data_IF_014780834424
#
_entry.id   IF_014780834424
#
_cell.length_a   1.000
_cell.length_b   1.000
_cell.length_c   1.000
_cell.angle_alpha   90.00
_cell.angle_beta   90.00
_cell.angle_gamma   90.00
#
_symmetry.space_group_name_H-M   'P 1'
#
loop_
_entity.id
_entity.type
_entity.pdbx_description
1 polymer ?
#
# COMPACT_ATOMS: atom_id res chain seq x y z
N UNK A 1 -14.19 -27.02 19.20
CA UNK A 1 -14.66 -26.27 18.12
C UNK A 1 -13.23 -25.18 17.85
N UNK A 2 -12.78 -25.39 16.24
CA UNK A 2 -12.00 -24.36 15.89
C UNK A 2 -13.18 -22.87 15.81
N UNK A 3 -12.57 -21.68 16.84
CA UNK A 3 -12.91 -20.51 16.27
C UNK A 3 -12.63 -20.42 14.71
N UNK A 4 -13.58 -20.09 14.17
CA UNK A 4 -13.15 -19.31 12.92
C UNK A 4 -12.29 -17.82 12.66
N UNK A 5 -11.01 -18.34 12.23
CA UNK A 5 -9.85 -17.19 12.18
C UNK A 5 -10.69 -15.59 11.77
N UNK A 6 -10.70 -14.76 12.77
CA UNK A 6 -11.28 -13.56 12.38
C UNK A 6 -10.31 -12.86 11.10
N UNK A 7 -9.38 -13.52 10.82
CA UNK A 7 -8.92 -13.06 9.53
C UNK A 7 -8.68 -14.11 8.80
N UNK A 8 -8.76 -13.30 7.23
CA UNK A 8 -8.15 -14.31 5.81
C UNK A 8 -7.34 -14.72 5.89
N UNK A 9 -6.91 -15.70 5.45
CA UNK A 9 -5.47 -16.26 4.76
C UNK A 9 -5.04 -14.95 4.14
N UNK A 10 -5.94 -14.37 3.15
CA UNK A 10 -5.14 -13.29 1.85
C UNK A 10 -5.24 -12.24 2.97
N UNK A 11 -6.10 -11.57 3.98
CA UNK A 11 -5.57 -10.49 4.49
C UNK A 11 -4.19 -10.92 4.96
N UNK A 12 -3.88 -11.55 5.77
CA UNK A 12 -2.53 -11.72 6.56
C UNK A 12 -1.28 -12.26 5.21
N UNK A 13 -1.55 -12.41 4.40
CA UNK A 13 -0.54 -12.33 3.02
C UNK A 13 -0.17 -11.17 2.72
N UNK A 14 -1.15 -10.59 2.36
CA UNK A 14 -1.10 -8.78 1.81
C UNK A 14 -0.32 -8.07 3.09
N UNK A 15 -0.90 -8.18 4.36
CA UNK A 15 -0.14 -7.29 5.23
C UNK A 15 0.99 -7.41 5.63
N UNK A 16 1.57 -9.15 5.11
CA UNK A 16 2.88 -9.53 5.33
C UNK A 16 3.86 -8.91 4.11
N UNK A 17 3.17 -8.61 2.87
CA UNK A 17 3.67 -8.39 1.56
C UNK A 17 3.64 -6.68 1.47
N UNK A 18 2.99 -5.97 2.41
CA UNK A 18 2.75 -4.57 2.72
C UNK A 18 4.15 -4.37 3.42
N UNK A 19 4.11 -4.93 4.66
CA UNK A 19 5.46 -4.79 5.51
C UNK A 19 6.55 -5.12 4.47
N UNK A 20 6.82 -5.91 3.98
CA UNK A 20 8.18 -6.27 3.41
C UNK A 20 8.22 -5.32 2.28
N UNK A 21 7.30 -4.57 1.65
CA UNK A 21 7.33 -3.35 1.13
C UNK A 21 8.10 -2.04 1.65
N UNK A 22 7.47 -1.97 2.60
CA UNK A 22 7.37 -0.86 3.52
C UNK A 22 9.18 -0.68 3.80
N UNK A 23 9.40 -1.84 4.37
CA UNK A 23 11.00 -1.88 5.05
C UNK A 23 11.68 -2.27 3.77
N UNK A 24 11.60 -3.08 2.74
CA UNK A 24 12.68 -2.95 1.48
C UNK A 24 12.51 -1.79 0.44
N UNK A 25 11.22 -0.98 0.65
CA UNK A 25 11.53 0.53 -0.03
C UNK A 25 11.39 1.55 -0.09
N UNK A 26 10.30 1.52 0.89
CA UNK A 26 10.25 2.67 1.71
C UNK A 26 10.94 3.37 2.62
N UNK A 27 10.84 3.07 3.52
CA UNK A 27 11.71 3.05 5.19
C UNK A 27 13.18 3.78 5.01
N UNK A 28 13.87 2.41 3.90
CA UNK A 28 15.17 2.98 3.18
C UNK A 28 15.41 4.68 2.66
N UNK A 29 14.40 5.33 1.85
CA UNK A 29 13.83 6.16 0.78
C UNK A 29 13.14 7.21 1.39
N UNK A 30 13.34 7.06 2.72
CA UNK A 30 12.87 8.71 3.76
C UNK A 30 13.62 9.07 3.66
N UNK A 31 14.74 9.49 3.79
CA UNK A 31 16.07 10.28 3.59
C UNK A 31 16.02 11.15 2.36
N UNK A 32 16.04 9.66 0.87
CA UNK A 32 16.10 10.59 -0.14
C UNK A 32 14.59 11.36 -0.57
N UNK A 33 13.41 10.94 -0.23
CA UNK A 33 12.20 11.66 -0.08
C UNK A 33 12.31 13.17 0.35
N UNK A 34 12.65 13.67 1.77
CA UNK A 34 12.93 14.58 2.47
C UNK A 34 14.69 15.66 1.87
N UNK A 35 15.28 14.89 1.12
CA UNK A 35 16.46 15.50 0.22
C UNK A 35 15.64 16.25 -1.49
N UNK A 36 14.82 15.40 -1.57
CA UNK A 36 14.04 15.58 -2.56
C UNK A 36 13.22 16.97 -2.56
N UNK A 37 12.31 16.72 -1.65
CA UNK A 37 11.10 17.59 -0.90
C UNK A 37 12.31 19.44 -0.80
N UNK A 38 13.42 19.28 0.27
CA UNK A 38 14.27 20.18 0.32
C UNK A 38 14.61 20.72 -1.05
N UNK A 39 15.32 20.85 -1.48
CA UNK A 39 15.74 20.76 -3.39
C UNK A 39 14.93 20.95 -3.74
N UNK A 40 13.65 20.70 -4.27
CA UNK A 40 12.56 20.95 -4.51
C UNK A 40 12.05 22.93 -5.13
N UNK A 41 11.85 23.38 -5.55
CA UNK A 41 11.50 24.71 -6.61
C UNK A 41 10.29 25.33 -5.35
N UNK A 42 9.36 24.59 -4.84
CA UNK A 42 8.18 24.76 -4.37
C UNK A 42 7.89 23.16 -3.53
N UNK A 43 7.84 23.82 -2.21
CA UNK A 43 7.27 22.74 -1.36
C UNK A 43 6.07 21.99 -1.72
N UNK A 44 5.36 22.20 -2.68
CA UNK A 44 3.73 21.43 -3.17
C UNK A 44 4.79 20.61 -4.43
N UNK A 45 5.99 20.63 -4.46
CA UNK A 45 6.62 19.71 -5.88
C UNK A 45 6.52 18.11 -5.23
N UNK A 46 6.01 17.04 -6.44
CA UNK A 46 5.74 15.45 -5.96
C UNK A 46 7.41 15.44 -6.25
N UNK A 47 8.17 14.88 -5.50
CA UNK A 47 9.82 14.44 -5.55
C UNK A 47 9.80 13.18 -6.11
N UNK A 48 10.59 12.87 -6.91
CA UNK A 48 10.82 12.03 -8.26
C UNK A 48 10.71 10.22 -7.44
N UNK A 49 11.23 10.40 -6.10
CA UNK A 49 11.37 8.99 -5.43
C UNK A 49 10.16 8.45 -5.28
N UNK A 50 8.91 9.34 -5.28
CA UNK A 50 7.48 9.20 -4.73
C UNK A 50 6.58 8.19 -5.92
N UNK A 51 7.15 8.82 -6.92
CA UNK A 51 6.50 8.17 -8.53
C UNK A 51 7.50 6.78 -8.48
N UNK A 52 8.70 6.72 -8.40
CA UNK A 52 9.32 5.73 -8.60
C UNK A 52 8.74 4.40 -7.53
N UNK A 53 8.49 4.79 -5.92
CA UNK A 53 7.73 3.90 -5.29
C UNK A 53 6.47 3.36 -6.01
N UNK A 54 5.57 4.67 -6.28
CA UNK A 54 3.86 4.33 -6.53
C UNK A 54 4.17 3.18 -7.57
N UNK A 55 5.11 3.22 -8.59
CA UNK A 55 5.62 2.82 -9.70
C UNK A 55 5.45 1.17 -9.10
N UNK A 56 5.98 0.83 -8.31
CA UNK A 56 6.82 -0.17 -7.75
C UNK A 56 5.27 -1.04 -7.11
N UNK A 57 4.93 -0.29 -5.92
CA UNK A 57 3.58 -0.68 -5.53
C UNK A 57 2.47 -1.20 -6.35
N UNK A 58 2.42 -0.39 -7.60
CA UNK A 58 1.47 -0.69 -8.80
C UNK A 58 2.15 -2.37 -9.35
N UNK A 59 3.01 -2.28 -9.54
CA UNK A 59 3.74 -3.95 -10.33
C UNK A 59 3.56 -4.49 -9.22
N UNK A 60 3.49 -4.83 -7.80
CA UNK A 60 3.87 -5.63 -6.63
C UNK A 60 2.35 -5.94 -6.53
N UNK A 61 1.42 -5.17 -6.99
CA UNK A 61 -0.61 -4.98 -7.04
C UNK A 61 -0.62 -4.77 -5.48
N UNK A 62 0.32 -4.28 -4.82
CA UNK A 62 -0.37 -3.51 -3.62
C UNK A 62 -0.73 -1.78 -3.67
N UNK A 63 -1.72 -1.91 -4.44
CA UNK A 63 -2.58 -0.52 -5.41
C UNK A 63 -3.93 -1.15 -5.02
N UNK A 64 -4.39 0.40 -4.98
CA UNK A 64 -6.04 0.62 -3.90
C UNK A 64 -6.78 -0.40 -3.31
N UNK A 65 -5.91 -0.64 -2.18
CA UNK A 65 -6.18 -2.05 -1.50
C UNK A 65 -7.08 -1.38 -0.53
N UNK A 66 -7.60 0.28 -0.39
CA UNK A 66 -8.30 0.76 0.27
C UNK A 66 -9.73 0.33 -0.48
N UNK A 67 -9.94 0.09 -1.65
CA UNK A 67 -11.55 0.46 -2.29
C UNK A 67 -12.12 -0.71 -1.99
N UNK A 68 -13.18 -0.52 -1.12
CA UNK A 68 -14.04 -1.34 -1.12
C UNK A 68 -15.13 -2.10 -2.59
N UNK A 69 -15.37 -3.28 -2.21
CA UNK A 69 -16.09 -3.95 -3.17
C UNK A 69 -17.19 -2.87 -4.26
N UNK A 70 -18.03 -2.36 -3.18
CA UNK A 70 -19.29 -1.90 -3.31
C UNK A 70 -18.81 -0.52 -4.48
N UNK A 71 -17.43 0.25 -4.27
CA UNK A 71 -16.95 1.08 -5.06
C UNK A 71 -16.07 1.06 -6.29
N UNK A 72 -16.11 -0.61 -6.71
CA UNK A 72 -15.34 -0.94 -7.67
C UNK A 72 -16.03 -2.65 -8.11
N UNK A 73 -17.48 -2.48 -8.71
CA UNK A 73 -17.63 -3.28 -9.16
C UNK A 73 -17.27 -4.53 -10.40
N UNK A 74 -16.78 -5.52 -10.37
CA UNK A 74 -15.71 -5.92 -11.02
C UNK A 74 -14.32 -6.24 -10.73
N UNK A 75 -14.02 -6.21 -9.50
CA UNK A 75 -12.71 -5.66 -8.60
C UNK A 75 -11.60 -5.27 -9.98
N UNK A 76 -12.10 -4.06 -10.54
CA UNK A 76 -11.02 -3.70 -12.18
C UNK A 76 -9.83 -2.60 -11.65
N UNK A 77 -10.16 -1.63 -10.09
CA UNK A 77 -9.05 -1.08 -9.95
C UNK A 77 -9.07 -0.89 -8.34
N UNK A 78 -9.44 -2.06 -7.67
CA UNK A 78 -8.61 -2.24 -6.31
C UNK A 78 -8.80 -3.68 -6.20
N UNK A 79 -7.95 -4.09 -5.10
CA UNK A 79 -8.30 -5.88 -4.99
C UNK A 79 -9.39 -6.44 -4.04
N UNK A 80 -10.70 -5.41 -3.98
CA UNK A 80 -11.59 -5.91 -3.67
C UNK A 80 -11.46 -6.70 -2.44
N UNK A 81 -11.30 -6.03 -1.48
CA UNK A 81 -10.84 -6.50 0.14
C UNK A 81 -12.45 -5.67 0.75
N UNK A 82 -12.63 -6.43 1.70
CA UNK A 82 -13.87 -6.07 3.26
C UNK A 82 -13.31 -4.94 3.95
N UNK A 83 -13.93 -4.54 4.54
CA UNK A 83 -13.07 -3.74 5.86
C UNK A 83 -12.53 -3.97 6.49
N UNK A 84 -12.73 -5.28 6.64
CA UNK A 84 -12.39 -6.25 7.92
C UNK A 84 -10.75 -6.75 7.38
N UNK A 85 -10.73 -7.22 6.13
CA UNK A 85 -9.74 -7.40 5.58
C UNK A 85 -8.58 -6.26 5.54
N UNK A 86 -9.10 -4.65 4.78
CA UNK A 86 -8.41 -4.30 4.83
C UNK A 86 -7.77 -3.36 6.09
N UNK A 87 -8.49 -3.47 7.22
CA UNK A 87 -8.24 -2.91 8.28
C UNK A 87 -6.88 -3.53 9.06
N UNK A 88 -6.53 -4.78 8.70
CA UNK A 88 -5.68 -5.35 8.57
C UNK A 88 -4.02 -5.08 8.63
N UNK A 89 -4.27 -4.46 6.93
CA UNK A 89 -3.22 -4.09 6.31
C UNK A 89 -3.18 -2.55 6.46
N UNK A 90 -3.60 -1.91 6.72
CA UNK A 90 -3.06 -0.50 7.38
C UNK A 90 -2.67 -0.16 8.84
N UNK A 91 -2.77 -0.73 9.19
CA UNK A 91 -2.32 -0.31 10.88
C UNK A 91 0.06 -0.80 10.58
#
# INVERSE_FOLDING_TARGET
>A
MNAPALFSTRSLELQARVREFMEAHVHPNEETFHREIEAAENRFSTPPILETLKARARDEGLWNLFLPPDADPGPRYGAGLSNLEYALICE
#
